data_IF_313331173689
#
_entry.id   IF_313331173689
#
_cell.length_a   1.000
_cell.length_b   1.000
_cell.length_c   1.000
_cell.angle_alpha   90.00
_cell.angle_beta   90.00
_cell.angle_gamma   90.00
#
_symmetry.space_group_name_H-M   'P 1'
#
loop_
_entity.id
_entity.type
_entity.pdbx_description
1 polymer ?
#
# COMPACT_ATOMS: atom_id res chain seq x y z
N UNK A 1 -15.66 -41.31 21.29
CA UNK A 1 -16.62 -41.72 20.87
C UNK A 1 -16.72 -43.02 19.89
N UNK A 2 -17.83 -43.00 19.79
CA UNK A 2 -18.40 -44.83 18.97
C UNK A 2 -17.43 -44.24 17.30
N UNK A 3 -17.43 -45.72 17.02
CA UNK A 3 -16.61 -45.92 15.65
C UNK A 3 -17.37 -45.05 14.64
N UNK A 4 -18.89 -45.89 14.48
CA UNK A 4 -20.13 -45.19 13.73
C UNK A 4 -20.24 -43.23 13.44
N UNK A 5 -20.06 -43.05 14.93
CA UNK A 5 -20.44 -41.77 14.78
C UNK A 5 -19.29 -40.83 14.02
N UNK A 6 -18.06 -41.79 14.86
CA UNK A 6 -16.58 -40.37 14.09
C UNK A 6 -16.52 -40.73 12.52
N UNK A 7 -16.86 -42.30 12.08
CA UNK A 7 -16.79 -41.67 10.61
C UNK A 7 -18.11 -41.40 10.04
N UNK A 8 -19.16 -40.99 10.42
CA UNK A 8 -20.53 -39.68 9.92
C UNK A 8 -20.00 -38.69 10.16
N UNK A 9 -19.18 -37.87 11.20
CA UNK A 9 -18.62 -37.09 11.77
C UNK A 9 -17.45 -36.67 10.42
N UNK A 10 -16.72 -37.38 9.96
CA UNK A 10 -15.84 -37.33 9.27
C UNK A 10 -16.41 -37.37 7.96
N UNK A 11 -17.04 -38.30 7.52
CA UNK A 11 -17.88 -38.06 5.89
C UNK A 11 -18.38 -36.49 5.98
N UNK A 12 -19.56 -36.10 7.00
CA UNK A 12 -19.75 -34.42 6.95
C UNK A 12 -18.74 -33.72 6.66
N UNK A 13 -17.40 -33.61 7.40
CA UNK A 13 -16.05 -32.92 6.63
C UNK A 13 -15.93 -32.90 5.61
N UNK A 14 -15.73 -33.92 5.17
CA UNK A 14 -15.54 -34.42 3.78
C UNK A 14 -16.50 -34.13 2.71
N UNK A 15 -17.76 -33.91 2.90
CA UNK A 15 -18.75 -33.11 1.97
C UNK A 15 -18.64 -31.61 1.63
N UNK A 16 -18.31 -31.35 3.14
CA UNK A 16 -18.20 -29.58 3.64
C UNK A 16 -17.09 -29.13 2.61
N UNK A 17 -15.76 -30.44 2.72
CA UNK A 17 -14.63 -29.61 1.89
C UNK A 17 -14.82 -29.28 0.21
N UNK A 18 -15.52 -30.45 -0.13
CA UNK A 18 -15.36 -30.30 -1.22
C UNK A 18 -16.65 -29.33 -1.62
N UNK A 19 -17.66 -28.85 -0.94
CA UNK A 19 -18.73 -27.83 -1.10
C UNK A 19 -17.68 -26.25 -1.05
N UNK A 20 -16.66 -26.32 -0.30
CA UNK A 20 -15.75 -25.50 0.20
C UNK A 20 -15.13 -25.15 -1.64
N UNK A 21 -14.34 -26.69 -1.91
CA UNK A 21 -13.55 -26.59 -3.51
C UNK A 21 -14.08 -26.02 -4.43
N UNK A 22 -15.96 -26.48 -4.66
CA UNK A 22 -16.73 -26.01 -5.32
C UNK A 22 -16.86 -24.83 -5.31
N UNK A 23 -16.79 -23.55 -4.25
CA UNK A 23 -17.25 -22.26 -3.65
C UNK A 23 -15.87 -21.41 -4.38
N UNK A 24 -14.25 -22.25 -4.29
CA UNK A 24 -13.24 -21.57 -4.61
C UNK A 24 -13.19 -21.77 -5.97
N UNK A 25 -13.62 -22.38 -6.52
CA UNK A 25 -13.37 -22.78 -8.38
C UNK A 25 -14.58 -22.29 -9.16
N UNK A 26 -15.94 -21.69 -7.96
CA UNK A 26 -16.76 -20.76 -8.52
C UNK A 26 -16.36 -19.65 -8.48
N UNK A 27 -15.94 -18.85 -7.62
CA UNK A 27 -15.20 -17.71 -7.34
C UNK A 27 -13.61 -17.22 -8.47
N UNK A 28 -13.17 -18.09 -8.73
CA UNK A 28 -11.69 -18.17 -9.59
C UNK A 28 -12.48 -17.99 -10.52
N UNK A 29 -13.64 -18.96 -11.60
CA UNK A 29 -13.70 -18.42 -12.49
C UNK A 29 -14.58 -17.54 -12.85
N UNK A 30 -15.48 -16.85 -11.91
CA UNK A 30 -16.54 -15.82 -12.14
C UNK A 30 -15.85 -14.50 -11.65
N UNK A 31 -15.08 -14.38 -10.97
CA UNK A 31 -14.25 -13.36 -11.43
C UNK A 31 -13.69 -12.75 -12.98
N UNK A 32 -14.34 -11.70 -12.90
CA UNK A 32 -13.66 -11.10 -14.40
C UNK A 32 -12.26 -10.43 -14.40
N UNK A 33 -11.99 -10.44 -13.62
CA UNK A 33 -10.09 -10.30 -13.04
C UNK A 33 -9.79 -8.89 -12.76
N UNK A 34 -8.71 -8.41 -13.21
CA UNK A 34 -8.57 -7.13 -13.01
C UNK A 34 -9.37 -5.98 -13.30
N UNK A 35 -9.65 -5.85 -14.67
CA UNK A 35 -10.58 -4.92 -15.19
C UNK A 35 -12.06 -4.89 -14.54
N UNK A 36 -12.43 -5.67 -13.99
CA UNK A 36 -14.24 -6.00 -13.03
C UNK A 36 -13.85 -5.00 -11.69
N UNK A 37 -12.72 -4.62 -11.81
CA UNK A 37 -11.85 -4.06 -9.67
C UNK A 37 -12.93 -2.88 -9.85
N UNK A 38 -13.66 -2.48 -8.79
CA UNK A 38 -14.59 -0.74 -8.75
C UNK A 38 -13.99 -0.42 -7.45
N UNK A 39 -14.52 0.21 -6.44
CA UNK A 39 -14.82 0.66 -5.41
C UNK A 39 -15.74 0.01 -4.48
N UNK A 40 -16.38 -1.13 -4.99
CA UNK A 40 -17.69 -1.64 -3.96
C UNK A 40 -16.61 -2.96 -4.32
N UNK A 41 -15.39 -3.23 -4.89
CA UNK A 41 -14.70 -4.51 -4.77
C UNK A 41 -14.03 -5.20 -3.53
N UNK A 42 -14.87 -5.59 -3.11
CA UNK A 42 -14.34 -6.28 -1.42
C UNK A 42 -14.41 -7.43 -1.58
N UNK A 43 -13.50 -8.64 -0.72
CA UNK A 43 -13.78 -10.07 -0.71
C UNK A 43 -14.76 -9.91 0.24
N UNK A 44 -16.36 -10.09 -0.30
CA UNK A 44 -17.33 -10.53 0.14
C UNK A 44 -17.64 -9.71 1.32
N UNK A 45 -18.77 -8.74 0.67
CA UNK A 45 -19.92 -7.86 1.75
C UNK A 45 -21.12 -8.56 1.46
N UNK A 46 -21.56 -9.19 2.23
CA UNK A 46 -22.71 -9.96 2.43
C UNK A 46 -23.82 -8.90 1.53
N UNK A 47 -24.02 -8.81 0.23
CA UNK A 47 -25.19 -8.64 -0.55
C UNK A 47 -26.22 -9.41 -0.46
N UNK A 48 -27.51 -9.02 0.22
CA UNK A 48 -28.63 -9.85 0.11
C UNK A 48 -29.00 -10.09 -0.65
N UNK A 49 -28.85 -10.06 -1.98
CA UNK A 49 -29.48 -10.03 -3.05
C UNK A 49 -28.81 -10.67 -4.08
N UNK A 50 -27.18 -11.41 -3.99
CA UNK A 50 -26.47 -11.80 -5.11
C UNK A 50 -26.56 -13.40 -5.14
N UNK A 51 -26.45 -13.73 -6.34
CA UNK A 51 -26.65 -15.16 -6.58
C UNK A 51 -25.89 -15.64 -5.49
N UNK A 52 -24.69 -15.60 -5.05
CA UNK A 52 -23.69 -16.66 -4.07
C UNK A 52 -24.74 -16.77 -2.94
N UNK A 53 -24.68 -15.44 -2.44
CA UNK A 53 -25.97 -15.45 -1.42
C UNK A 53 -26.71 -16.11 -0.94
N UNK A 54 -27.98 -15.96 -2.43
CA UNK A 54 -29.07 -17.14 -2.17
C UNK A 54 -28.34 -18.42 -1.96
N UNK A 55 -27.52 -18.81 -2.72
CA UNK A 55 -27.19 -20.21 -3.37
C UNK A 55 -26.42 -21.41 -1.74
N UNK A 56 -26.01 -19.66 -0.97
CA UNK A 56 -25.46 -20.16 0.09
C UNK A 56 -26.30 -20.37 1.05
N UNK A 57 -27.13 -19.50 1.38
CA UNK A 57 -28.25 -20.13 2.31
C UNK A 57 -29.37 -21.31 1.69
N UNK A 58 -29.29 -21.72 0.72
CA UNK A 58 -29.89 -22.72 0.39
C UNK A 58 -29.48 -24.08 0.66
N UNK A 59 -27.53 -23.97 0.60
CA UNK A 59 -26.55 -24.83 0.55
C UNK A 59 -26.47 -25.60 1.81
N UNK A 60 -26.41 -24.54 2.79
CA UNK A 60 -26.26 -24.28 4.03
C UNK A 60 -27.33 -25.16 4.90
N UNK A 61 -28.57 -24.26 4.49
CA UNK A 61 -29.78 -24.98 5.40
C UNK A 61 -29.71 -26.43 5.00
N UNK A 62 -29.97 -26.94 3.27
CA UNK A 62 -30.11 -28.22 3.18
C UNK A 62 -29.09 -29.22 3.97
N UNK A 63 -27.81 -28.83 3.98
CA UNK A 63 -26.61 -29.58 4.57
C UNK A 63 -27.21 -29.76 6.12
N UNK A 64 -27.35 -28.93 6.80
CA UNK A 64 -27.38 -28.20 8.14
C UNK A 64 -28.73 -29.39 8.39
N UNK A 65 -29.48 -29.16 7.89
CA UNK A 65 -30.36 -30.42 7.91
C UNK A 65 -30.60 -31.80 7.61
N UNK A 66 -30.16 -32.23 6.95
CA UNK A 66 -29.78 -33.49 6.25
C UNK A 66 -28.58 -34.12 7.38
N UNK A 67 -28.00 -33.69 7.48
CA UNK A 67 -26.82 -33.67 8.80
C UNK A 67 -27.66 -33.22 10.38
N UNK A 68 -28.73 -32.89 10.79
CA UNK A 68 -29.36 -33.25 12.05
C UNK A 68 -30.36 -34.29 11.58
N UNK A 69 -31.10 -34.71 10.67
CA UNK A 69 -31.83 -35.41 10.53
C UNK A 69 -30.92 -36.86 10.90
N UNK A 70 -29.54 -36.84 9.94
CA UNK A 70 -28.77 -38.23 10.29
C UNK A 70 -28.18 -38.56 11.90
N UNK A 71 -27.94 -37.52 12.30
CA UNK A 71 -27.57 -37.61 13.46
C UNK A 71 -28.23 -37.66 14.51
N UNK A 72 -29.65 -37.25 14.51
CA UNK A 72 -30.76 -37.91 15.54
C UNK A 72 -30.82 -39.06 15.00
N UNK A 73 -31.39 -39.70 13.98
CA UNK A 73 -32.02 -40.73 13.60
C UNK A 73 -30.87 -41.99 14.44
N UNK A 74 -29.69 -41.91 13.73
CA UNK A 74 -28.46 -43.12 14.13
C UNK A 74 -27.62 -42.94 14.71
N UNK A 75 -27.81 -41.42 15.92
CA UNK A 75 -26.36 -41.47 16.15
C UNK A 75 -26.95 -40.60 17.59
N UNK A 76 -28.55 -40.66 18.38
CA UNK A 76 -28.66 -40.17 19.54
C UNK A 76 -28.72 -41.29 20.26
N UNK A 77 -28.71 -42.76 20.44
CA UNK A 77 -29.57 -43.57 20.94
C UNK A 77 -27.96 -44.42 22.22
N UNK A 78 -26.85 -43.31 21.86
CA UNK A 78 -25.80 -44.65 22.58
C UNK A 78 -25.81 -43.52 24.17
N UNK A 79 -26.50 -42.93 24.60
CA UNK A 79 -25.97 -42.56 26.19
C UNK A 79 -24.75 -42.38 26.81
N UNK A 80 -24.39 -41.32 25.60
CA UNK A 80 -22.69 -40.54 25.97
C UNK A 80 -22.64 -40.21 26.99
N UNK A 81 -21.84 -39.97 27.56
CA UNK A 81 -21.02 -39.52 29.00
C UNK A 81 -20.97 -37.77 28.82
N UNK A 82 -20.65 -36.93 29.74
CA UNK A 82 -20.44 -35.69 30.04
C UNK A 82 -19.48 -35.30 28.51
N UNK A 83 -17.89 -36.20 28.78
CA UNK A 83 -17.03 -35.80 27.95
C UNK A 83 -16.93 -36.05 26.45
N UNK A 84 -17.63 -37.23 26.37
CA UNK A 84 -18.27 -37.19 25.21
C UNK A 84 -18.99 -36.60 24.25
N UNK A 85 -20.16 -36.46 25.05
CA UNK A 85 -20.74 -34.62 24.39
C UNK A 85 -20.70 -33.85 24.49
N UNK A 86 -19.52 -33.17 25.43
CA UNK A 86 -18.61 -32.29 25.01
C UNK A 86 -17.91 -32.25 23.84
N UNK A 87 -17.04 -33.60 23.54
CA UNK A 87 -16.49 -33.71 22.25
C UNK A 87 -17.44 -34.00 20.92
N UNK A 88 -18.40 -33.80 21.29
CA UNK A 88 -19.21 -34.10 20.09
C UNK A 88 -20.18 -32.44 19.75
N UNK A 89 -19.94 -31.70 20.50
CA UNK A 89 -20.51 -30.54 20.63
C UNK A 89 -19.13 -29.52 19.51
N UNK A 90 -18.15 -30.33 20.35
CA UNK A 90 -17.18 -29.20 19.66
C UNK A 90 -17.28 -29.70 18.35
N UNK A 91 -17.49 -30.86 17.43
CA UNK A 91 -17.17 -31.20 16.04
C UNK A 91 -18.49 -30.38 15.66
N UNK A 92 -19.33 -30.44 16.45
CA UNK A 92 -21.01 -29.79 15.60
C UNK A 92 -20.78 -28.14 15.81
N UNK A 93 -20.21 -27.34 16.14
CA UNK A 93 -19.82 -26.20 16.08
C UNK A 93 -18.88 -26.12 14.82
N UNK A 94 -17.67 -27.27 15.10
CA UNK A 94 -16.70 -26.69 13.49
C UNK A 94 -17.45 -27.24 12.16
N UNK A 95 -18.33 -28.22 12.68
CA UNK A 95 -19.45 -28.19 11.46
C UNK A 95 -20.33 -27.43 11.10
N UNK A 96 -21.30 -26.28 12.16
CA UNK A 96 -21.51 -25.37 11.82
C UNK A 96 -20.72 -23.93 11.33
N UNK A 97 -19.29 -24.03 12.04
CA UNK A 97 -18.35 -22.78 11.23
C UNK A 97 -18.08 -23.43 9.52
N UNK A 98 -18.19 -24.55 9.61
CA UNK A 98 -17.31 -24.95 7.74
C UNK A 98 -18.69 -24.55 6.71
N UNK A 99 -19.82 -24.89 7.77
CA UNK A 99 -21.20 -24.87 6.86
C UNK A 99 -20.99 -23.11 6.68
N UNK A 100 -21.43 -22.30 7.48
CA UNK A 100 -21.41 -21.43 7.54
C UNK A 100 -20.47 -19.88 6.60
N UNK A 101 -19.34 -21.11 6.17
CA UNK A 101 -17.71 -19.91 5.95
C UNK A 101 -17.42 -20.45 4.47
N UNK A 102 -18.51 -20.83 3.22
CA UNK A 102 -18.54 -21.36 2.17
C UNK A 102 -17.97 -19.83 1.71
N UNK A 103 -18.68 -18.80 1.72
CA UNK A 103 -18.31 -17.39 1.21
C UNK A 103 -16.85 -16.87 1.31
N UNK A 104 -16.27 -17.08 2.01
CA UNK A 104 -14.68 -17.60 2.31
C UNK A 104 -13.64 -18.09 1.46
N UNK A 105 -14.31 -19.05 1.26
CA UNK A 105 -13.98 -19.83 0.12
C UNK A 105 -13.65 -19.34 -1.40
N UNK A 106 -15.29 -19.02 -1.66
CA UNK A 106 -15.49 -17.89 -3.00
C UNK A 106 -14.55 -16.71 -2.75
N UNK A 107 -14.09 -16.07 -1.79
CA UNK A 107 -13.13 -15.28 -1.79
C UNK A 107 -11.78 -15.61 -1.61
N UNK A 108 -11.15 -16.42 -1.12
CA UNK A 108 -10.27 -16.86 -1.71
C UNK A 108 -10.00 -17.62 -3.17
N UNK A 109 -11.17 -18.08 -3.86
CA UNK A 109 -11.08 -18.46 -5.47
C UNK A 109 -11.32 -16.96 -6.18
N UNK A 110 -11.47 -15.82 -5.88
CA UNK A 110 -11.32 -14.08 -6.37
C UNK A 110 -10.13 -13.95 -5.95
N UNK A 111 -9.30 -14.07 -4.81
CA UNK A 111 -8.25 -13.67 -4.72
C UNK A 111 -6.91 -14.46 -5.50
N UNK A 112 -7.16 -15.37 -5.80
CA UNK A 112 -6.28 -16.39 -6.11
C UNK A 112 -6.26 -16.27 -7.66
N UNK A 113 -7.49 -15.79 -8.46
CA UNK A 113 -7.58 -15.58 -9.59
C UNK A 113 -6.89 -13.80 -9.57
N UNK A 114 -7.12 -13.29 -8.66
CA UNK A 114 -6.27 -11.65 -8.81
C UNK A 114 -5.06 -11.99 -8.68
N UNK A 115 -4.49 -12.39 -7.92
CA UNK A 115 -2.84 -12.79 -8.21
C UNK A 115 -2.12 -13.33 -8.92
N UNK A 116 -2.99 -14.54 -9.55
CA UNK A 116 -2.88 -14.60 -10.79
C UNK A 116 -2.55 -14.53 -12.09
N UNK A 117 -3.89 -12.59 -12.12
CA UNK A 117 -3.63 -11.65 -13.51
C UNK A 117 -2.25 -10.76 -13.04
N UNK A 118 -2.44 -10.40 -11.67
CA UNK A 118 -1.20 -9.60 -11.10
C UNK A 118 -0.43 -10.41 -10.20
N UNK A 119 0.85 -10.23 -10.13
CA UNK A 119 1.74 -10.69 -9.53
C UNK A 119 2.04 -9.34 -8.57
N UNK A 120 2.21 -9.41 -7.61
CA UNK A 120 3.03 -8.38 -6.19
C UNK A 120 4.01 -7.86 -6.97
N UNK A 121 5.06 -8.43 -7.69
CA UNK A 121 6.66 -7.88 -8.32
C UNK A 121 5.47 -6.87 -9.55
N UNK A 122 5.12 -7.09 -10.09
CA UNK A 122 4.65 -6.28 -11.01
C UNK A 122 3.38 -5.36 -11.01
N UNK A 123 2.79 -5.30 -9.68
CA UNK A 123 2.12 -4.15 -9.17
C UNK A 123 2.83 -3.27 -8.53
N UNK A 124 3.77 -3.54 -7.87
CA UNK A 124 4.85 -2.73 -7.60
C UNK A 124 6.10 -2.28 -8.94
N UNK A 125 6.12 -2.85 -10.20
CA UNK A 125 6.17 -1.85 -11.31
C UNK A 125 5.78 -1.50 -11.30
N UNK A 126 3.88 -1.34 -11.77
CA UNK A 126 3.39 -0.66 -11.90
C UNK A 126 3.20 0.73 -10.76
N UNK A 127 3.26 0.35 -9.63
CA UNK A 127 3.61 1.46 -8.81
C UNK A 127 4.57 2.20 -8.66
N UNK A 128 5.90 1.49 -8.94
CA UNK A 128 6.96 2.48 -9.73
C UNK A 128 6.59 3.19 -10.75
N UNK A 129 6.14 2.79 -11.98
CA UNK A 129 5.48 3.70 -13.14
C UNK A 129 5.19 4.54 -12.64
N UNK A 130 3.97 4.48 -12.19
CA UNK A 130 3.17 6.02 -11.71
C UNK A 130 3.58 7.05 -10.54
N UNK A 131 4.14 6.64 -10.21
CA UNK A 131 5.15 7.11 -8.90
C UNK A 131 5.98 8.40 -9.90
N UNK A 132 6.57 7.56 -10.91
CA UNK A 132 8.09 8.69 -11.72
C UNK A 132 6.97 9.05 -12.57
N UNK A 133 6.18 8.58 -13.18
CA UNK A 133 5.53 9.55 -14.32
C UNK A 133 4.42 10.50 -13.53
N UNK A 134 4.01 10.52 -12.01
CA UNK A 134 3.41 11.32 -11.08
C UNK A 134 2.98 12.74 -11.95
N UNK A 135 4.25 13.33 -11.71
CA UNK A 135 3.76 14.67 -12.48
C UNK A 135 3.09 14.75 -13.81
N UNK A 136 3.34 14.24 -14.87
CA UNK A 136 2.41 13.84 -16.17
C UNK A 136 0.86 13.10 -16.39
N UNK A 137 1.01 13.04 -15.05
CA UNK A 137 -0.29 12.82 -14.78
C UNK A 137 -1.13 14.04 -14.50
N UNK A 138 -1.08 15.14 -14.12
CA UNK A 138 -1.71 16.37 -13.81
C UNK A 138 -1.57 17.17 -15.25
N UNK A 139 -2.87 17.74 -14.90
CA UNK A 139 -3.31 18.51 -16.88
C UNK A 139 -3.38 20.28 -16.28
N UNK A 140 -4.02 20.30 -15.09
CA UNK A 140 -4.27 21.41 -14.44
C UNK A 140 -3.04 21.28 -13.23
N UNK A 141 -2.30 21.91 -13.18
CA UNK A 141 -1.33 23.01 -12.44
C UNK A 141 -1.15 24.39 -12.01
N UNK A 142 -1.53 24.74 -11.20
CA UNK A 142 -1.23 26.30 -10.95
C UNK A 142 0.80 26.19 -11.32
N UNK A 143 0.71 25.63 -11.38
CA UNK A 143 2.94 25.24 -11.49
C UNK A 143 3.32 25.84 -12.93
N UNK A 144 3.62 26.69 -13.33
CA UNK A 144 4.39 27.30 -13.78
C UNK A 144 5.72 25.60 -15.04
N UNK A 145 6.40 25.52 -15.96
CA UNK A 145 7.09 24.81 -16.70
C UNK A 145 8.01 24.95 -15.71
N UNK A 146 8.67 25.87 -15.01
CA UNK A 146 9.80 26.18 -14.46
C UNK A 146 10.08 25.12 -13.14
N UNK A 147 8.10 25.09 -12.25
CA UNK A 147 8.21 24.32 -11.03
C UNK A 147 8.72 22.71 -11.64
N UNK A 148 7.80 21.83 -12.66
CA UNK A 148 7.98 20.75 -12.90
C UNK A 148 8.75 20.27 -13.72
N UNK A 149 9.84 21.15 -14.30
CA UNK A 149 10.42 20.94 -15.75
C UNK A 149 11.88 21.61 -15.43
N UNK A 150 12.02 22.65 -14.33
CA UNK A 150 13.30 23.17 -14.39
C UNK A 150 14.41 22.50 -13.99
N UNK A 151 15.43 21.99 -13.95
CA UNK A 151 16.40 20.93 -14.05
C UNK A 151 16.70 21.51 -12.10
N UNK A 152 16.84 22.77 -11.86
CA UNK A 152 16.98 23.39 -11.01
C UNK A 152 15.82 23.15 -9.89
N UNK A 153 14.35 22.99 -10.26
CA UNK A 153 13.34 22.20 -9.51
C UNK A 153 13.68 20.84 -9.19
N UNK A 154 13.13 20.24 -10.09
CA UNK A 154 13.17 18.61 -10.09
C UNK A 154 14.62 17.95 -9.89
N UNK A 155 15.74 18.75 -9.21
CA UNK A 155 16.82 18.16 -8.18
C UNK A 155 16.66 18.83 -6.96
N UNK A 156 15.85 19.62 -6.71
CA UNK A 156 16.09 21.20 -5.90
C UNK A 156 15.04 21.84 -5.48
N UNK A 157 13.57 21.48 -4.41
CA UNK A 157 12.45 22.01 -3.67
C UNK A 157 12.91 23.02 -2.65
N UNK A 158 12.28 24.26 -2.63
CA UNK A 158 12.42 24.76 -1.20
C UNK A 158 11.51 23.97 -0.48
N UNK A 159 11.92 23.87 1.23
CA UNK A 159 12.94 24.44 1.62
C UNK A 159 14.34 23.91 1.46
N UNK A 160 15.00 24.04 0.72
CA UNK A 160 16.91 23.43 0.87
C UNK A 160 17.17 23.20 2.13
N UNK A 161 18.19 22.03 1.93
CA UNK A 161 19.38 22.23 3.32
C UNK A 161 20.73 23.13 2.45
N UNK A 162 20.27 24.18 1.74
CA UNK A 162 21.48 24.69 1.46
C UNK A 162 20.69 26.20 1.84
N UNK A 163 21.64 27.03 2.03
CA UNK A 163 21.64 28.76 2.49
C UNK A 163 22.29 29.36 1.12
N UNK A 164 21.61 30.16 0.75
CA UNK A 164 21.64 31.55 -0.06
C UNK A 164 22.53 32.34 0.55
N UNK A 165 23.78 32.60 0.25
CA UNK A 165 24.05 34.01 1.30
C UNK A 165 25.06 35.21 -0.22
N UNK A 166 24.25 35.96 -0.02
CA UNK A 166 24.61 37.12 -1.21
C UNK A 166 25.69 38.02 -0.44
N UNK A 167 27.37 38.17 -0.58
CA UNK A 167 28.02 38.45 -0.22
C UNK A 167 28.17 39.63 -1.30
N UNK A 168 28.04 41.26 -0.54
CA UNK A 168 28.44 42.41 -1.68
C UNK A 168 29.45 42.96 -1.20
N UNK A 169 30.46 43.10 -2.10
CA UNK A 169 32.10 43.56 -2.37
C UNK A 169 32.43 44.65 -2.43
N UNK A 170 32.56 45.75 -1.83
CA UNK A 170 32.71 47.05 -2.05
C UNK A 170 33.97 47.53 -2.47
N UNK A 171 34.59 47.92 -3.46
CA UNK A 171 36.10 48.22 -4.52
C UNK A 171 35.66 49.53 -4.74
N UNK A 172 36.61 50.71 -4.24
CA UNK A 172 36.93 51.94 -4.71
C UNK A 172 38.19 52.01 -6.30
N UNK A 173 37.94 51.97 -6.91
CA UNK A 173 38.94 52.63 -7.82
C UNK A 173 39.03 53.87 -8.35
N UNK A 174 40.01 54.66 -8.13
CA UNK A 174 39.75 55.79 -8.40
C UNK A 174 39.11 57.08 -7.92
N UNK A 175 38.23 56.81 -6.38
CA UNK A 175 37.04 57.53 -5.69
C UNK A 175 35.81 57.04 -6.87
N UNK A 176 35.63 56.29 -7.32
CA UNK A 176 34.17 55.67 -7.95
C UNK A 176 34.17 54.27 -6.90
N UNK A 177 33.09 54.70 -6.13
CA UNK A 177 32.70 53.37 -5.15
C UNK A 177 31.85 52.13 -6.21
N UNK A 178 32.30 51.08 -6.18
CA UNK A 178 31.81 49.86 -7.27
C UNK A 178 31.59 48.74 -5.68
N UNK A 179 30.49 47.92 -6.16
CA UNK A 179 29.94 46.73 -5.58
C UNK A 179 29.78 45.74 -6.64
N UNK A 180 30.40 44.45 -6.26
CA UNK A 180 30.08 43.26 -6.84
C UNK A 180 28.96 42.57 -6.01
N UNK A 181 28.20 41.91 -6.23
CA UNK A 181 27.26 40.71 -5.68
C UNK A 181 27.80 39.60 -5.84
N UNK A 182 28.45 38.53 -5.16
CA UNK A 182 28.86 37.23 -5.12
C UNK A 182 27.92 36.81 -4.31
N UNK A 183 27.06 35.71 -5.21
CA UNK A 183 25.59 35.01 -3.91
C UNK A 183 26.75 33.54 -4.03
N UNK A 184 26.94 33.34 -2.87
CA UNK A 184 27.49 31.82 -2.69
C UNK A 184 26.35 30.54 -2.25
N UNK A 185 26.48 29.51 -2.23
CA UNK A 185 25.46 28.51 -1.48
C UNK A 185 26.15 27.80 -1.05
N UNK A 186 25.85 27.36 0.08
CA UNK A 186 26.60 26.31 1.56
C UNK A 186 25.10 24.88 1.97
N UNK A 187 25.83 23.73 1.44
CA UNK A 187 24.98 22.93 2.24
C UNK A 187 24.47 22.73 3.85
N UNK A 188 23.34 22.71 3.92
CA UNK A 188 22.76 22.73 5.42
C UNK A 188 22.86 21.13 5.68
N UNK A 189 24.24 20.81 6.97
CA UNK A 189 24.45 19.43 7.43
C UNK A 189 24.13 19.29 8.84
N UNK A 190 23.84 18.57 9.21
CA UNK A 190 23.21 18.15 10.24
C UNK A 190 24.36 17.12 11.49
N UNK A 191 24.68 17.22 12.45
CA UNK A 191 25.84 17.01 13.31
C UNK A 191 25.31 16.26 14.34
N UNK A 192 25.28 15.02 14.62
CA UNK A 192 24.35 14.47 16.09
C UNK A 192 25.84 13.89 16.75
N UNK A 193 25.53 13.99 17.99
CA UNK A 193 27.29 13.67 18.99
C UNK A 193 26.40 13.16 20.30
N UNK A 194 27.27 12.97 21.10
CA UNK A 194 27.10 12.88 22.83
C UNK A 194 27.05 14.41 23.00
N UNK A 195 26.12 14.65 24.01
CA UNK A 195 26.28 16.40 24.92
C UNK A 195 27.80 16.32 25.39
N UNK A 196 27.87 14.77 26.23
CA UNK A 196 29.29 15.11 26.73
C UNK A 196 30.74 15.02 26.04
N UNK A 197 30.25 14.55 24.55
CA UNK A 197 31.35 15.00 23.73
C UNK A 197 31.10 16.59 23.05
N UNK A 198 30.21 16.94 22.65
CA UNK A 198 30.00 18.12 22.35
C UNK A 198 30.61 18.94 23.52
N UNK A 199 29.90 19.19 24.96
CA UNK A 199 30.35 19.76 25.77
C UNK A 199 32.68 20.07 26.05
N UNK A 200 33.20 18.43 25.69
CA UNK A 200 34.45 18.77 25.33
C UNK A 200 34.79 19.34 24.13
N UNK A 201 33.61 18.90 22.92
CA UNK A 201 34.22 19.65 21.94
C UNK A 201 34.48 21.40 22.14
N UNK A 202 33.41 21.74 22.67
CA UNK A 202 33.62 23.07 22.98
C UNK A 202 35.13 23.98 23.89
N UNK A 203 35.85 22.93 24.31
CA UNK A 203 37.28 23.05 25.17
C UNK A 203 38.20 22.66 24.81
N UNK A 204 38.39 21.73 24.13
CA UNK A 204 39.67 21.39 23.60
C UNK A 204 39.43 20.74 21.85
N UNK A 205 40.05 21.59 21.18
CA UNK A 205 40.33 21.64 19.69
C UNK A 205 41.56 20.84 19.50
N UNK A 206 41.21 20.45 17.58
CA UNK A 206 42.29 19.88 16.76
C UNK A 206 41.94 18.66 15.40
N UNK A 207 41.33 17.70 16.66
CA UNK A 207 41.31 16.09 15.68
C UNK A 207 39.67 16.49 14.68
N UNK A 208 39.01 17.22 15.18
CA UNK A 208 37.51 16.96 14.28
C UNK A 208 37.84 18.23 13.40
N UNK A 209 37.90 19.83 13.47
CA UNK A 209 38.36 20.46 12.68
C UNK A 209 39.01 20.12 11.69
N UNK A 210 40.02 19.37 11.37
CA UNK A 210 40.74 18.88 10.26
C UNK A 210 40.14 18.20 9.47
N UNK A 211 38.78 17.23 10.22
CA UNK A 211 37.75 16.37 9.30
C UNK A 211 36.88 17.45 8.43
N UNK A 212 36.55 18.27 8.89
CA UNK A 212 35.46 19.31 8.48
C UNK A 212 35.94 20.19 7.67
N UNK A 213 37.36 20.23 8.01
CA UNK A 213 37.93 21.45 7.03
C UNK A 213 37.93 23.20 7.37
N UNK A 214 37.11 23.15 8.72
CA UNK A 214 36.69 24.59 9.28
C UNK A 214 37.10 25.16 10.43
N UNK A 215 37.10 26.13 10.69
CA UNK A 215 37.85 27.10 12.00
C UNK A 215 36.59 26.38 13.56
N UNK A 216 37.12 26.47 14.68
CA UNK A 216 36.54 27.08 15.56
C UNK A 216 35.36 27.66 15.54
N UNK A 217 35.68 29.12 14.91
CA UNK A 217 35.14 30.69 14.95
C UNK A 217 34.00 30.59 13.91
N UNK A 218 35.04 30.00 12.53
CA UNK A 218 34.23 29.50 11.47
C UNK A 218 33.03 28.72 11.28
N UNK A 219 33.10 27.78 12.60
CA UNK A 219 32.22 26.61 12.46
C UNK A 219 30.58 26.88 13.48
N UNK A 220 31.47 27.91 14.36
CA UNK A 220 30.30 28.82 15.21
C UNK A 220 29.57 29.33 14.61
N UNK A 221 30.30 30.21 13.93
CA UNK A 221 29.37 31.29 12.67
C UNK A 221 28.35 30.63 11.50
N UNK A 222 28.45 29.56 11.43
CA UNK A 222 27.80 28.51 10.65
C UNK A 222 26.89 27.60 11.21
N UNK A 223 26.49 27.70 12.36
CA UNK A 223 25.23 27.06 12.90
C UNK A 223 24.06 27.62 12.97
N UNK A 224 23.20 26.89 12.44
CA UNK A 224 21.96 27.10 12.32
C UNK A 224 20.94 27.10 13.24
N UNK A 225 21.22 26.05 14.04
CA UNK A 225 20.37 25.59 14.96
C UNK A 225 21.50 24.36 16.21
N UNK A 226 20.49 24.33 17.02
CA UNK A 226 21.15 23.30 18.02
C UNK A 226 19.78 22.51 18.83
N UNK A 227 19.64 21.44 19.32
CA UNK A 227 18.80 20.78 20.22
C UNK A 227 19.35 20.22 21.01
N UNK A 228 19.17 19.56 22.01
CA UNK A 228 19.54 18.70 23.04
C UNK A 228 18.40 17.99 22.58
N UNK A 229 18.46 16.21 22.45
CA UNK A 229 17.82 14.99 22.38
C UNK A 229 18.34 14.00 23.60
N UNK A 230 17.88 14.09 24.54
CA UNK A 230 18.37 13.11 25.59
C UNK A 230 19.84 13.60 26.03
N UNK A 231 20.95 12.29 25.67
CA UNK A 231 22.19 12.43 25.90
C UNK A 231 22.80 12.48 24.65
N UNK A 232 22.16 13.38 23.53
CA UNK A 232 22.73 13.95 22.72
C UNK A 232 22.30 14.94 21.70
N UNK A 233 23.51 16.05 21.45
CA UNK A 233 23.42 17.06 20.84
C UNK A 233 23.14 16.78 19.31
N UNK A 234 22.54 17.74 18.72
CA UNK A 234 22.26 17.08 17.21
C UNK A 234 22.02 19.47 16.85
N UNK A 235 22.97 19.30 15.85
CA UNK A 235 23.21 20.81 15.44
C UNK A 235 23.48 20.92 14.10
N UNK A 236 22.42 21.85 13.28
CA UNK A 236 22.33 21.85 12.21
C UNK A 236 22.94 23.37 11.99
N UNK A 237 23.82 23.20 10.91
CA UNK A 237 24.79 23.78 10.41
C UNK A 237 25.51 24.52 8.95
N UNK A 238 25.90 25.04 8.53
CA UNK A 238 25.92 25.62 6.85
C UNK A 238 27.64 24.95 6.42
N UNK A 239 27.06 23.84 5.75
CA UNK A 239 28.29 22.83 5.64
C UNK A 239 29.08 23.67 4.37
N UNK A 240 29.94 22.90 3.74
CA UNK A 240 31.11 23.51 2.20
C UNK A 240 30.00 24.20 1.05
N UNK A 241 31.04 24.94 0.73
CA UNK A 241 30.31 25.72 -0.18
C UNK A 241 30.00 24.38 -0.98
N UNK A 242 28.34 24.94 -1.95
CA UNK A 242 28.40 24.29 -2.89
C UNK A 242 28.26 24.83 -4.34
N UNK A 243 28.34 24.31 -5.62
CA UNK A 243 28.06 24.66 -6.80
C UNK A 243 26.59 24.29 -7.36
N UNK A 244 25.60 25.02 -6.90
CA UNK A 244 24.13 24.03 -7.43
C UNK A 244 24.12 23.50 -9.11
N UNK A 245 24.95 24.15 -9.84
CA UNK A 245 24.77 24.25 -11.49
C UNK A 245 25.74 22.96 -11.80
N UNK A 246 26.92 22.92 -11.28
CA UNK A 246 28.16 22.07 -11.33
C UNK A 246 28.11 20.39 -10.39
N UNK A 247 28.24 20.56 -9.54
CA UNK A 247 27.57 19.13 -8.84
C UNK A 247 26.93 18.38 -8.92
N UNK A 248 27.21 17.47 -9.44
CA UNK A 248 26.44 15.93 -9.93
C UNK A 248 25.80 15.21 -9.25
N UNK A 249 26.26 15.64 -7.70
CA UNK A 249 25.90 14.36 -6.51
C UNK A 249 24.86 15.00 -5.64
N UNK A 250 24.70 16.42 -5.46
CA UNK A 250 24.20 16.81 -4.72
C UNK A 250 22.54 17.19 -4.80
N UNK A 251 22.29 16.87 -5.95
CA UNK A 251 21.01 17.51 -6.40
C UNK A 251 19.79 16.68 -6.96
N UNK A 252 19.51 15.83 -6.02
CA UNK A 252 18.04 15.42 -6.37
C UNK A 252 17.21 15.29 -4.89
N UNK A 253 15.89 16.40 -4.91
CA UNK A 253 14.93 16.08 -4.02
C UNK A 253 13.92 17.08 -4.17
N UNK A 254 12.50 17.05 -4.24
CA UNK A 254 11.56 17.31 -3.57
C UNK A 254 10.39 18.59 -4.33
N UNK A 255 10.28 19.18 -5.49
CA UNK A 255 8.72 19.53 -5.86
C UNK A 255 7.45 18.49 -5.93
N UNK A 256 8.11 17.30 -5.73
CA UNK A 256 6.82 16.06 -5.49
C UNK A 256 7.02 14.99 -4.47
N UNK A 257 6.96 15.48 -3.59
CA UNK A 257 7.15 14.60 -1.94
C UNK A 257 6.04 13.66 -2.24
N UNK A 258 4.41 13.86 -3.00
CA UNK A 258 3.65 13.35 -3.66
C UNK A 258 4.20 11.89 -4.32
N UNK A 259 4.23 10.47 -3.69
CA UNK A 259 4.16 9.40 -4.41
C UNK A 259 2.58 9.20 -4.92
N UNK A 260 2.64 8.49 -6.15
CA UNK A 260 1.10 8.30 -6.39
C UNK A 260 0.55 6.96 -5.30
N UNK A 261 1.21 6.05 -5.27
CA UNK A 261 1.03 5.22 -4.19
C UNK A 261 2.33 4.91 -3.64
N UNK A 262 2.41 4.16 -2.57
CA UNK A 262 4.07 3.79 -2.25
C UNK A 262 3.93 2.23 -2.32
N UNK A 263 5.14 1.60 -2.44
CA UNK A 263 5.75 0.32 -2.66
C UNK A 263 5.74 -0.45 -1.07
N UNK A 264 4.87 -1.21 -0.75
CA UNK A 264 5.02 -1.83 0.27
C UNK A 264 6.97 -2.15 0.98
N UNK A 265 6.97 -2.19 1.87
CA UNK A 265 8.60 -2.85 2.56
C UNK A 265 10.43 -1.74 2.04
N UNK A 266 9.96 -0.34 1.15
CA UNK A 266 10.59 0.35 0.60
C UNK A 266 10.35 1.77 1.21
N UNK A 267 11.58 2.37 1.94
CA UNK A 267 11.31 3.62 2.82
C UNK A 267 9.79 4.44 1.67
N UNK A 268 9.37 5.67 2.00
CA UNK A 268 9.16 6.75 1.38
C UNK A 268 9.82 7.76 0.86
N UNK A 269 10.86 7.89 1.68
CA UNK A 269 12.34 8.83 1.55
C UNK A 269 13.00 8.11 -0.02
N UNK A 270 13.31 6.90 0.38
CA UNK A 270 13.86 6.12 -0.78
C UNK A 270 13.25 5.97 -2.09
N UNK A 271 12.07 5.47 -1.89
CA UNK A 271 11.11 5.61 -3.06
C UNK A 271 11.13 7.32 -4.22
N UNK A 272 10.68 8.25 -2.91
CA UNK A 272 10.62 9.96 -3.91
C UNK A 272 12.08 10.15 -4.38
N UNK A 273 13.37 9.31 -3.95
CA UNK A 273 14.84 10.08 -4.24
C UNK A 273 14.52 9.10 -5.66
N UNK A 274 14.24 7.60 -5.93
CA UNK A 274 14.79 6.68 -6.81
C UNK A 274 14.03 7.25 -7.81
N UNK A 275 12.48 7.47 -7.77
CA UNK A 275 11.63 8.05 -8.76
C UNK A 275 11.62 9.41 -9.76
N UNK A 276 12.66 10.14 -8.34
CA UNK A 276 13.33 11.77 -8.59
C UNK A 276 14.34 11.59 -9.46
N UNK A 277 15.31 10.70 -9.29
CA UNK A 277 16.02 10.37 -9.95
C UNK A 277 15.95 10.09 -11.64
N UNK A 278 14.81 9.23 -12.01
CA UNK A 278 14.77 8.24 -12.57
C UNK A 278 13.76 8.97 -13.82
N UNK A 279 13.35 10.04 -13.27
CA UNK A 279 12.40 11.16 -13.89
C UNK A 279 13.34 12.05 -14.65
N UNK A 280 14.60 12.49 -13.70
CA UNK A 280 15.83 13.55 -14.42
C UNK A 280 16.47 12.95 -15.31
N UNK A 281 16.88 11.67 -15.11
CA UNK A 281 17.31 10.37 -16.49
C UNK A 281 16.60 10.71 -17.57
N UNK A 282 14.63 10.22 -17.37
CA UNK A 282 14.18 10.20 -18.02
C UNK A 282 14.23 11.60 -19.61
N UNK A 283 14.31 12.87 -18.27
CA UNK A 283 14.37 14.30 -19.23
C UNK A 283 15.18 14.85 -19.38
N UNK A 284 16.44 14.84 -19.17
CA UNK A 284 17.75 15.05 -19.25
C UNK A 284 19.11 14.57 -19.98
N UNK A 285 19.27 13.11 -19.26
CA UNK A 285 20.32 11.82 -19.68
C UNK A 285 19.43 11.22 -20.54
N UNK A 286 18.88 10.95 -20.67
CA UNK A 286 18.10 9.61 -21.72
C UNK A 286 17.81 10.43 -23.20
N UNK A 287 17.82 9.61 -24.00
CA UNK A 287 16.98 9.90 -25.13
C UNK A 287 15.73 10.22 -25.22
N UNK A 288 15.17 10.70 -26.09
CA UNK A 288 14.01 10.92 -25.78
C UNK A 288 12.69 9.71 -26.12
N UNK A 289 13.39 8.79 -26.74
CA UNK A 289 12.48 6.86 -26.79
C UNK A 289 12.68 6.75 -25.19
N UNK A 290 13.32 7.13 -24.82
CA UNK A 290 13.09 6.70 -23.13
C UNK A 290 11.62 6.80 -22.37
N UNK A 291 11.75 8.19 -22.73
CA UNK A 291 10.21 8.69 -22.18
C UNK A 291 9.26 7.99 -22.77
N UNK A 292 9.08 7.93 -23.86
CA UNK A 292 8.26 8.09 -25.41
C UNK A 292 7.78 6.22 -24.39
N UNK A 293 8.74 5.59 -24.74
CA UNK A 293 8.37 4.09 -24.10
C UNK A 293 8.34 3.86 -22.52
N UNK A 294 8.23 5.07 -21.96
CA UNK A 294 7.70 4.71 -20.47
C UNK A 294 5.88 5.50 -20.40
N UNK A 295 5.82 6.49 -21.69
CA UNK A 295 4.16 7.01 -21.99
C UNK A 295 3.64 5.84 -22.58
N UNK A 296 4.29 4.84 -23.47
CA UNK A 296 4.02 3.55 -23.98
C UNK A 296 3.19 2.94 -22.98
N UNK A 297 3.97 2.27 -22.01
CA UNK A 297 3.91 1.48 -21.19
C UNK A 297 2.63 1.62 -19.96
N UNK A 298 2.46 3.43 -19.76
CA UNK A 298 1.64 4.34 -18.90
C UNK A 298 0.16 4.03 -20.20
N UNK A 299 0.13 4.04 -21.43
CA UNK A 299 -1.11 3.91 -22.05
C UNK A 299 -1.38 2.23 -21.95
N UNK A 300 -0.30 1.54 -21.95
CA UNK A 300 -0.51 -0.16 -21.38
C UNK A 300 -0.84 -0.70 -20.20
N UNK A 301 -0.57 0.22 -19.19
CA UNK A 301 -1.15 0.50 -17.23
C UNK A 301 -2.67 0.70 -17.77
N UNK A 302 -3.21 1.72 -18.31
CA UNK A 302 -4.62 2.11 -18.45
C UNK A 302 -5.53 1.21 -18.82
N UNK A 303 -4.95 0.45 -20.08
CA UNK A 303 -5.86 -0.49 -20.89
C UNK A 303 -5.71 -1.60 -19.49
N UNK A 304 -5.05 -1.95 -18.87
CA UNK A 304 -4.46 -3.19 -18.13
C UNK A 304 -5.63 -2.95 -17.33
N UNK A 305 -5.84 -1.88 -16.51
CA UNK A 305 -6.56 -1.49 -15.17
C UNK A 305 -8.25 -1.19 -15.89
N UNK A 306 -8.06 -0.86 -16.91
CA UNK A 306 -9.69 -0.60 -17.45
C UNK A 306 -9.94 0.92 -17.21
N UNK A 307 -9.11 1.68 -17.60
CA UNK A 307 -9.39 3.36 -17.05
C UNK A 307 -9.08 3.67 -18.89
N UNK A 308 -10.33 4.47 -18.72
CA UNK A 308 -10.37 5.81 -19.88
C UNK A 308 -9.42 6.66 -19.75
N UNK A 309 -8.98 6.77 -21.18
CA UNK A 309 -7.75 7.56 -21.41
C UNK A 309 -7.70 7.82 -23.54
N UNK A 310 -7.39 9.23 -23.37
CA UNK A 310 -6.83 9.38 -24.63
C UNK A 310 -5.66 9.88 -24.37
N UNK A 311 -4.83 9.78 -24.06
CA UNK A 311 -3.54 9.65 -24.05
C UNK A 311 -2.71 9.62 -25.61
N UNK A 312 -1.89 9.98 -25.93
CA UNK A 312 -0.89 9.70 -27.23
C UNK A 312 0.31 10.05 -26.52
N UNK A 313 1.08 8.42 -26.75
CA UNK A 313 2.38 8.92 -26.10
C UNK A 313 3.06 9.64 -26.60
N UNK A 314 3.40 10.00 -27.94
CA UNK A 314 4.34 10.65 -28.82
C UNK A 314 3.71 12.21 -28.93
N UNK A 315 2.79 12.52 -28.41
CA UNK A 315 2.11 14.09 -28.64
C UNK A 315 2.63 14.39 -26.83
N UNK A 316 2.30 13.34 -26.02
CA UNK A 316 2.79 13.68 -24.33
C UNK A 316 4.34 14.00 -24.34
N UNK A 317 5.06 12.84 -24.77
CA UNK A 317 6.19 13.66 -25.18
C UNK A 317 6.76 14.42 -25.52
N UNK A 318 6.46 15.20 -26.96
CA UNK A 318 6.53 16.47 -27.59
C UNK A 318 6.26 17.56 -26.31
N UNK A 319 4.92 17.34 -25.86
CA UNK A 319 4.79 18.42 -24.40
C UNK A 319 5.75 18.09 -23.88
N UNK A 320 5.77 17.20 -22.86
CA UNK A 320 7.14 17.58 -22.16
C UNK A 320 8.30 17.75 -22.40
N UNK A 321 8.59 17.62 -23.69
CA UNK A 321 9.83 18.44 -23.81
C UNK A 321 9.74 19.63 -24.24
N UNK A 322 8.98 20.37 -24.74
CA UNK A 322 8.40 21.34 -25.16
C UNK A 322 8.07 22.09 -23.70
N UNK A 323 8.04 21.53 -22.71
CA UNK A 323 7.75 22.55 -21.21
C UNK A 323 9.32 22.25 -20.38
N UNK A 324 9.80 21.55 -20.64
CA UNK A 324 11.60 21.35 -20.40
C UNK A 324 11.90 22.78 -20.83
N UNK A 325 12.13 22.80 -22.10
CA UNK A 325 12.74 23.49 -22.98
C UNK A 325 12.37 25.02 -22.85
N UNK A 326 11.13 25.25 -22.55
CA UNK A 326 10.46 26.87 -22.13
C UNK A 326 10.26 26.65 -20.83
N UNK A 327 10.75 27.41 -19.61
CA UNK A 327 11.09 27.66 -18.62
C UNK A 327 9.70 28.72 -18.07
N UNK A 328 8.64 29.45 -18.87
CA UNK A 328 7.97 30.04 -18.45
C UNK A 328 6.41 30.02 -18.75
N UNK A 329 6.19 28.83 -19.74
CA UNK A 329 4.89 28.53 -19.98
C UNK A 329 3.97 28.00 -19.41
N UNK A 330 2.91 28.28 -19.10
CA UNK A 330 1.75 28.03 -18.12
C UNK A 330 1.13 26.53 -18.52
N UNK A 331 1.84 25.26 -17.18
CA UNK A 331 1.38 24.01 -18.06
C UNK A 331 -0.55 23.22 -18.06
N UNK A 332 -0.74 24.51 -19.05
CA UNK A 332 -2.33 24.31 -19.30
C UNK A 332 -2.68 23.46 -20.86
N UNK A 333 -1.44 22.61 -21.18
CA UNK A 333 -1.82 22.13 -22.71
C UNK A 333 -1.16 20.60 -22.65
N UNK A 334 -0.89 19.96 -21.60
CA UNK A 334 -0.08 19.20 -21.68
C UNK A 334 -1.20 17.94 -21.77
N UNK A 335 -1.48 17.08 -23.26
CA UNK A 335 -2.79 15.63 -24.11
C UNK A 335 -2.20 15.12 -22.82
N UNK A 336 -2.73 15.04 -21.59
CA UNK A 336 -3.10 13.71 -20.50
C UNK A 336 -3.89 13.18 -20.17
N UNK A 337 -5.04 13.32 -21.06
CA UNK A 337 -6.46 13.43 -20.30
C UNK A 337 -6.89 11.44 -20.41
N UNK A 338 -7.45 11.28 -18.78
CA UNK A 338 -7.81 10.36 -18.85
C UNK A 338 -8.55 10.31 -17.58
N UNK A 339 -9.44 9.04 -17.28
CA UNK A 339 -10.06 9.58 -15.89
C UNK A 339 -9.00 9.08 -14.52
N UNK A 340 -8.98 10.23 -14.03
CA UNK A 340 -8.18 10.39 -12.42
C UNK A 340 -8.58 9.44 -11.26
N UNK A 341 -10.11 9.93 -10.87
CA UNK A 341 -10.54 9.34 -10.31
C UNK A 341 -10.85 8.06 -10.52
N UNK A 342 -11.13 7.21 -11.27
CA UNK A 342 -10.86 5.64 -11.26
C UNK A 342 -10.16 5.23 -11.67
N UNK A 343 -8.99 6.13 -11.75
CA UNK A 343 -7.09 5.75 -11.68
C UNK A 343 -7.18 5.28 -10.10
N UNK A 344 -7.21 6.28 -9.73
CA UNK A 344 -7.22 6.45 -8.06
C UNK A 344 -7.91 5.40 -7.21
N UNK A 345 -8.92 5.43 -7.40
CA UNK A 345 -9.90 4.30 -6.94
C UNK A 345 -9.46 2.63 -6.77
N UNK A 346 -9.18 2.51 -8.47
CA UNK A 346 -8.67 1.11 -8.84
C UNK A 346 -7.34 1.00 -8.08
N UNK A 347 -6.84 1.67 -8.08
CA UNK A 347 -4.93 1.23 -7.81
C UNK A 347 -5.63 1.52 -5.88
N UNK A 348 -6.05 2.14 -5.36
CA UNK A 348 -6.62 1.64 -3.79
C UNK A 348 -7.29 0.17 -3.63
N UNK A 349 -8.20 0.65 -4.42
CA UNK A 349 -8.69 -0.83 -4.32
C UNK A 349 -7.80 -1.80 -4.45
N UNK A 350 -6.85 -2.44 -5.30
CA UNK A 350 -6.16 -3.13 -5.54
C UNK A 350 -5.34 -3.71 -4.79
N UNK A 351 -4.76 -2.24 -4.12
CA UNK A 351 -3.69 -2.11 -2.94
C UNK A 351 -4.01 -2.93 -1.71
N UNK A 352 -5.73 -2.11 -1.49
CA UNK A 352 -6.11 -3.01 -0.23
C UNK A 352 -6.52 -4.54 -0.49
N UNK A 353 -6.95 -5.18 -1.61
CA UNK A 353 -6.94 -6.80 -1.79
C UNK A 353 -5.60 -7.37 -1.59
N UNK A 354 -4.92 -6.83 -2.16
CA UNK A 354 -3.31 -7.07 -2.22
C UNK A 354 -2.63 -7.31 -0.45
N UNK A 355 -2.75 -6.31 0.09
CA UNK A 355 -2.30 -6.19 1.48
C UNK A 355 -2.86 -5.89 2.49
N UNK A 356 -4.53 -5.80 2.30
CA UNK A 356 -5.45 -5.87 3.11
C UNK A 356 -6.34 -6.76 3.44
N UNK A 357 -6.10 -7.89 2.82
CA UNK A 357 -7.83 -8.71 2.23
C UNK A 357 -8.28 -8.57 3.37
N UNK A 358 -9.98 -8.26 3.63
CA UNK A 358 -10.77 -8.57 4.54
C UNK A 358 -11.84 -9.45 3.68
N UNK A 359 -11.50 -10.25 4.43
CA UNK A 359 -12.83 -11.81 3.93
C UNK A 359 -14.53 -11.47 4.80
N UNK A 360 -13.96 -10.95 5.71
CA UNK A 360 -15.60 -10.29 6.53
C UNK A 360 -15.17 -9.64 7.31
N UNK A 361 -16.38 -8.37 6.35
CA UNK A 361 -16.38 -7.01 6.49
C UNK A 361 -16.28 -6.81 8.12
N UNK A 362 -16.08 -5.70 9.03
CA UNK A 362 -15.83 -5.49 10.25
C UNK A 362 -17.34 -5.58 10.68
N UNK A 363 -18.34 -4.40 10.01
CA UNK A 363 -19.81 -4.69 10.24
C UNK A 363 -20.65 -6.04 10.63
N UNK A 364 -20.17 -6.90 9.37
CA UNK A 364 -21.07 -8.59 9.58
C UNK A 364 -20.47 -9.60 10.29
N UNK A 365 -19.10 -9.54 10.89
CA UNK A 365 -18.78 -10.21 11.87
C UNK A 365 -19.05 -10.45 13.21
N UNK A 366 -19.73 -9.80 13.73
CA UNK A 366 -20.20 -9.95 15.02
C UNK A 366 -21.93 -10.68 14.61
N UNK A 367 -22.66 -10.33 13.45
CA UNK A 367 -23.35 -11.26 13.27
C UNK A 367 -23.21 -12.72 12.81
N UNK A 368 -22.73 -12.65 11.86
CA UNK A 368 -21.65 -13.98 11.41
C UNK A 368 -21.08 -15.06 12.69
N UNK A 369 -20.59 -14.44 13.27
CA UNK A 369 -20.70 -15.10 14.80
C UNK A 369 -21.44 -15.81 15.39
N UNK A 370 -22.18 -14.71 15.96
CA UNK A 370 -23.20 -14.73 16.82
C UNK A 370 -24.59 -16.01 15.91
N UNK A 371 -24.45 -15.96 14.34
CA UNK A 371 -25.31 -17.13 13.34
C UNK A 371 -25.00 -18.24 13.65
N UNK A 372 -23.65 -18.53 13.84
CA UNK A 372 -22.91 -19.84 13.70
C UNK A 372 -22.87 -20.23 14.97
N UNK A 373 -22.99 -19.29 15.84
CA UNK A 373 -23.28 -19.60 17.70
C UNK A 373 -25.04 -20.33 18.01
N UNK A 374 -25.66 -19.55 17.44
CA UNK A 374 -27.16 -19.98 18.00
C UNK A 374 -27.52 -21.40 17.11
N UNK A 375 -26.79 -21.58 15.88
CA UNK A 375 -27.55 -22.59 14.96
C UNK A 375 -26.62 -23.96 15.70
N UNK A 376 -24.98 -23.80 16.18
CA UNK A 376 -24.59 -24.60 16.78
C UNK A 376 -25.37 -24.83 18.17
N UNK A 377 -25.89 -23.98 18.83
CA UNK A 377 -26.72 -24.43 20.49
C UNK A 377 -28.08 -25.11 19.98
N UNK A 378 -28.89 -24.73 18.73
CA UNK A 378 -29.82 -25.41 18.79
C UNK A 378 -29.56 -27.07 18.34
N UNK A 379 -28.62 -27.09 17.62
CA UNK A 379 -28.07 -28.24 16.45
C UNK A 379 -27.67 -29.00 18.52
N UNK A 380 -26.79 -28.81 19.03
CA UNK A 380 -26.10 -29.19 20.20
C UNK A 380 -27.46 -29.89 20.94
N UNK A 381 -28.31 -28.79 21.21
CA UNK A 381 -29.29 -28.94 22.16
C UNK A 381 -30.16 -29.72 21.46
N UNK A 382 -31.04 -29.93 20.42
CA UNK A 382 -31.66 -30.79 19.85
C UNK A 382 -30.49 -32.28 19.93
N UNK A 383 -29.67 -32.89 19.77
CA UNK A 383 -28.83 -33.72 19.83
C UNK A 383 -29.17 -34.21 21.46
N UNK A 384 -28.98 -33.64 22.69
CA UNK A 384 -28.77 -33.75 23.80
C UNK A 384 -30.41 -33.91 24.31
N UNK A 385 -31.05 -33.54 23.82
CA UNK A 385 -32.85 -33.46 24.58
C UNK A 385 -33.04 -34.70 24.06
N UNK A 386 -32.89 -35.26 22.80
CA UNK A 386 -32.79 -36.44 21.80
C UNK A 386 -31.97 -37.92 22.49
N UNK A 387 -30.86 -37.25 22.85
CA UNK A 387 -30.37 -38.51 23.21
C UNK A 387 -30.49 -39.07 24.82
N UNK A 388 -31.68 -37.95 25.29
CA UNK A 388 -31.89 -37.78 26.78
C UNK A 388 -32.81 -38.70 26.69
N UNK A 389 -33.71 -38.19 25.93
CA UNK A 389 -35.10 -39.17 25.91
C UNK A 389 -34.44 -40.39 25.10
N UNK A 390 -34.12 -40.77 24.87
CA UNK A 390 -33.47 -42.30 24.21
C UNK A 390 -32.89 -42.94 25.37
N UNK A 391 -32.05 -42.08 25.93
CA UNK A 391 -31.53 -43.10 27.26
C UNK A 391 -32.97 -43.47 28.26
N UNK A 392 -33.79 -42.45 28.60
CA UNK A 392 -34.85 -42.76 29.71
C UNK A 392 -35.72 -44.13 28.99
N UNK A 393 -35.92 -44.17 27.70
CA UNK A 393 -36.64 -45.20 26.86
C UNK A 393 -35.74 -46.70 27.23
N UNK A 394 -34.91 -46.48 26.65
CA UNK A 394 -33.56 -47.82 26.85
C UNK A 394 -33.62 -47.87 28.48
N UNK A 395 -33.75 -47.28 29.57
CA UNK A 395 -33.73 -47.49 30.83
C UNK A 395 -35.29 -48.27 31.50
N UNK A 396 -36.18 -48.50 30.81
CA UNK A 396 -37.46 -48.58 31.02
C UNK A 396 -38.06 -49.81 30.32
N UNK A 397 -36.76 -50.35 29.32
CA UNK A 397 -36.92 -52.01 28.51
C UNK A 397 -35.83 -52.52 29.64
#
# INVERSE_FOLDING_TARGET
MHKKLNLFLVKSIIVLFLIHAAYFVYGYLTFIGLKGINIYTEFYRFKFFDDVSISHFFVSGLFLLLFLVFLLRNHSKQGYNAVNLLKIGAVILFISFLTFSFFISYSFGVNAKLKSELSETDFNKDKTLLNVLNPFLYNYTSYSSNKLFNYENILYPEPYPVLEQTDTTFYDIHGEKFSTQQTNYFSIDTLKMLTSSYQKFNKNTDFVFERLGLDKEEFAKRIISKKIIKDSTEIIFKGRLVYPDSDQDICIFLENKMLYKPISDVSIEEQQHQNAVKRYELLYKYKVDSLLYSFYKLDTLFKKYNIESQIKPKELTKDAFYYRNNNDEPLNAIRNTFDRDELKEKIDTVENLFYKPSYLHSSIQFIFFSVILIVWAVLFLLFILWNYKNKKKLSKI
#
